data_IF_077870684676
#
_entry.id   IF_077870684676
#
_cell.length_a   1.000
_cell.length_b   1.000
_cell.length_c   1.000
_cell.angle_alpha   90.00
_cell.angle_beta   90.00
_cell.angle_gamma   90.00
#
_symmetry.space_group_name_H-M   'P 1'
#
loop_
_entity.id
_entity.type
_entity.pdbx_description
1 polymer ?
#
# COMPACT_ATOMS: atom_id res chain seq x y z
N UNK A 1 -33.89 -15.81 -26.85
CA UNK A 1 -32.28 -14.94 -26.88
C UNK A 1 -31.79 -15.58 -28.07
N UNK A 2 -30.90 -14.48 -28.57
CA UNK A 2 -30.74 -14.50 -29.81
C UNK A 2 -28.40 -15.17 -29.88
N UNK A 3 -28.25 -15.85 -30.68
CA UNK A 3 -27.08 -16.00 -30.26
C UNK A 3 -26.00 -15.16 -30.62
N UNK A 4 -26.22 -13.63 -30.88
CA UNK A 4 -25.13 -12.81 -30.64
C UNK A 4 -25.33 -12.31 -29.20
N UNK A 5 -26.14 -12.53 -28.75
CA UNK A 5 -26.17 -12.32 -27.06
C UNK A 5 -25.35 -13.12 -25.78
N UNK A 6 -25.43 -14.20 -26.88
CA UNK A 6 -24.85 -15.83 -26.12
C UNK A 6 -23.38 -15.05 -26.29
N UNK A 7 -22.83 -14.83 -27.54
CA UNK A 7 -21.57 -14.24 -27.61
C UNK A 7 -20.79 -13.30 -26.89
N UNK A 8 -21.38 -12.26 -27.14
CA UNK A 8 -21.45 -11.17 -26.45
C UNK A 8 -20.97 -11.63 -24.96
N UNK A 9 -21.79 -12.65 -24.53
CA UNK A 9 -22.24 -12.81 -23.14
C UNK A 9 -20.70 -13.52 -22.44
N UNK A 10 -20.28 -14.41 -23.27
CA UNK A 10 -19.00 -15.04 -23.51
C UNK A 10 -17.99 -14.11 -23.73
N UNK A 11 -17.56 -13.18 -24.38
CA UNK A 11 -16.98 -12.54 -24.56
C UNK A 11 -16.62 -11.83 -22.93
N UNK A 12 -17.20 -11.29 -22.97
CA UNK A 12 -16.78 -10.30 -21.18
C UNK A 12 -16.61 -11.35 -20.58
N UNK A 13 -17.20 -12.74 -20.48
CA UNK A 13 -16.67 -13.53 -19.00
C UNK A 13 -15.12 -14.14 -19.29
N UNK A 14 -14.74 -14.08 -20.69
CA UNK A 14 -13.40 -14.34 -20.84
C UNK A 14 -12.52 -13.43 -20.54
N UNK A 15 -12.97 -12.32 -21.06
CA UNK A 15 -12.14 -10.67 -20.72
C UNK A 15 -12.28 -10.73 -19.26
N UNK A 16 -13.04 -10.72 -18.44
CA UNK A 16 -13.17 -10.75 -16.65
C UNK A 16 -11.91 -11.75 -16.38
N UNK A 17 -12.07 -13.30 -16.78
CA UNK A 17 -10.95 -13.84 -16.53
C UNK A 17 -9.84 -13.41 -16.51
N UNK A 18 -9.41 -13.51 -17.54
CA UNK A 18 -7.97 -12.74 -18.14
C UNK A 18 -7.65 -11.57 -17.32
N UNK A 19 -8.37 -10.42 -17.09
CA UNK A 19 -8.73 -9.49 -16.04
C UNK A 19 -8.27 -10.28 -14.82
N UNK A 20 -8.56 -10.96 -13.75
CA UNK A 20 -8.76 -11.32 -12.84
C UNK A 20 -7.49 -12.14 -12.13
N UNK A 21 -7.01 -13.44 -14.03
CA UNK A 21 -5.49 -13.65 -13.99
C UNK A 21 -4.71 -12.93 -13.32
N UNK A 22 -5.10 -11.43 -14.43
CA UNK A 22 -3.55 -10.73 -14.11
C UNK A 22 -3.49 -9.99 -12.95
N UNK A 23 -4.68 -9.52 -12.45
CA UNK A 23 -4.61 -9.19 -10.99
C UNK A 23 -4.17 -10.41 -9.78
N UNK A 24 -4.67 -11.21 -10.21
CA UNK A 24 -4.00 -12.53 -9.15
C UNK A 24 -2.21 -12.80 -9.83
N UNK A 25 -2.02 -12.78 -10.65
CA UNK A 25 -0.60 -12.90 -11.33
C UNK A 25 0.42 -11.94 -10.73
N UNK A 26 0.25 -10.65 -10.57
CA UNK A 26 0.43 -9.12 -9.82
C UNK A 26 0.61 -9.35 -9.06
N UNK A 27 -0.37 -9.12 -8.00
CA UNK A 27 0.10 -9.62 -6.60
C UNK A 27 0.69 -10.89 -6.44
N UNK A 28 0.85 -11.41 -6.41
CA UNK A 28 1.78 -13.00 -6.51
C UNK A 28 3.46 -12.82 -6.58
N UNK A 29 3.32 -12.09 -8.17
CA UNK A 29 4.47 -11.86 -8.27
C UNK A 29 5.43 -10.77 -7.44
N UNK A 30 5.20 -10.32 -6.75
CA UNK A 30 5.60 -9.62 -5.82
C UNK A 30 6.06 -10.30 -4.61
N UNK A 31 6.91 -11.12 -4.79
CA UNK A 31 7.99 -12.14 -4.19
C UNK A 31 8.06 -12.23 -2.53
N UNK A 32 9.16 -12.49 -1.92
CA UNK A 32 9.35 -13.17 -0.85
C UNK A 32 9.24 -14.43 -0.82
N UNK A 33 10.39 -15.50 -0.94
CA UNK A 33 10.54 -16.63 -1.05
C UNK A 33 9.50 -17.44 -0.47
N UNK A 34 9.38 -18.48 -1.28
CA UNK A 34 7.89 -19.59 -0.81
C UNK A 34 8.76 -19.84 0.55
N UNK A 35 9.80 -19.46 1.02
CA UNK A 35 9.98 -19.94 2.43
C UNK A 35 9.85 -19.10 3.31
N UNK A 36 9.63 -18.23 3.17
CA UNK A 36 9.08 -16.92 3.45
C UNK A 36 7.46 -16.71 4.00
N UNK A 37 6.67 -16.54 2.77
CA UNK A 37 5.33 -16.98 2.69
C UNK A 37 4.68 -18.25 3.60
N UNK A 38 5.43 -19.42 3.51
CA UNK A 38 5.04 -19.73 4.01
C UNK A 38 5.33 -20.46 5.80
N UNK A 39 6.20 -19.62 5.93
CA UNK A 39 6.57 -19.38 7.35
C UNK A 39 5.63 -18.53 7.93
N UNK A 40 5.18 -17.05 7.27
CA UNK A 40 4.09 -16.50 7.73
C UNK A 40 2.81 -17.26 7.94
N UNK A 41 2.53 -18.32 6.89
CA UNK A 41 1.14 -18.98 6.71
C UNK A 41 1.51 -20.02 7.91
N UNK A 42 2.64 -20.57 7.98
CA UNK A 42 2.56 -21.33 9.40
C UNK A 42 2.10 -20.80 10.48
N UNK A 43 2.83 -19.76 10.64
CA UNK A 43 2.83 -19.03 12.69
C UNK A 43 1.24 -18.69 12.32
N UNK A 44 0.49 -18.08 11.57
CA UNK A 44 -0.69 -17.69 11.91
C UNK A 44 -1.69 -18.81 11.97
N UNK A 45 -1.73 -20.14 10.87
CA UNK A 45 -2.13 -21.15 11.75
C UNK A 45 -1.67 -21.94 12.61
N UNK A 46 -0.59 -21.66 13.97
CA UNK A 46 -0.14 -22.23 14.80
C UNK A 46 -1.12 -21.25 16.22
N UNK A 47 -1.42 -20.13 15.51
CA UNK A 47 -2.21 -19.06 16.30
C UNK A 47 -3.39 -19.27 16.36
N UNK A 48 -3.66 -20.38 15.58
CA UNK A 48 -5.56 -20.60 15.72
C UNK A 48 -6.52 -19.71 14.51
N UNK A 49 -5.25 -18.67 13.82
CA UNK A 49 -5.92 -17.41 12.77
C UNK A 49 -5.49 -18.36 11.88
N UNK A 50 -7.03 -18.93 10.98
CA UNK A 50 -7.15 -18.94 9.55
C UNK A 50 -7.93 -17.33 8.95
N UNK A 51 -6.50 -17.11 7.65
CA UNK A 51 -6.81 -16.13 7.11
C UNK A 51 -8.05 -16.46 6.19
N UNK A 52 -9.33 -14.91 6.04
CA UNK A 52 -9.95 -15.85 5.17
C UNK A 52 -9.57 -15.63 3.39
N UNK A 53 -10.07 -16.44 2.83
CA UNK A 53 -9.71 -16.68 1.59
C UNK A 53 -10.01 -15.63 0.83
N UNK A 54 -8.93 -14.98 0.39
CA UNK A 54 -9.65 -14.46 -0.56
C UNK A 54 -10.14 -14.23 -1.81
N UNK A 55 -11.54 -14.40 -2.43
CA UNK A 55 -12.74 -14.77 -3.06
C UNK A 55 -12.02 -13.95 -4.42
N UNK A 56 -12.58 -14.26 -5.57
CA UNK A 56 -12.64 -13.89 -6.78
C UNK A 56 -12.95 -11.92 -7.00
N UNK A 57 -13.81 -12.29 -5.96
CA UNK A 57 -14.39 -10.40 -5.78
C UNK A 57 -13.43 -9.38 -5.12
N UNK A 58 -12.89 -10.23 -4.01
CA UNK A 58 -11.48 -9.70 -3.55
C UNK A 58 -10.76 -9.09 -4.49
N UNK A 59 -10.28 -9.74 -5.22
CA UNK A 59 -9.59 -9.25 -6.49
C UNK A 59 -9.69 -8.13 -6.83
N UNK A 60 -11.12 -8.21 -7.68
CA UNK A 60 -11.83 -6.89 -8.21
C UNK A 60 -11.10 -5.48 -7.15
N UNK A 61 -11.72 -5.81 -5.98
CA UNK A 61 -11.45 -4.40 -5.22
C UNK A 61 -10.05 -4.23 -4.41
N UNK A 62 -8.73 -5.36 -4.95
CA UNK A 62 -7.85 -5.18 -5.49
C UNK A 62 -7.26 -3.81 -5.27
N UNK A 63 -6.59 -2.63 -4.66
CA UNK A 63 -6.01 -1.34 -4.31
C UNK A 63 -5.27 -1.38 -5.80
N UNK A 64 -4.97 0.12 -6.40
CA UNK A 64 -4.37 -0.13 -7.40
C UNK A 64 -2.83 0.28 -7.23
N UNK A 65 -2.24 0.63 -5.92
CA UNK A 65 -0.70 0.53 -5.50
C UNK A 65 -0.47 -0.91 -5.63
N UNK A 66 -0.92 -2.20 -5.13
CA UNK A 66 -1.12 -3.47 -4.76
C UNK A 66 -1.01 -4.05 -6.03
N UNK A 67 -0.90 -3.44 -7.48
CA UNK A 67 -0.66 -3.89 -8.75
C UNK A 67 0.93 -3.40 -9.06
N UNK A 68 1.40 -2.50 -8.67
CA UNK A 68 2.01 -1.90 -8.73
C UNK A 68 3.84 -2.42 -8.55
N UNK A 69 5.03 -2.44 -9.34
CA UNK A 69 6.22 -2.99 -9.04
C UNK A 69 6.58 -2.71 -7.56
N UNK A 70 7.09 -3.63 -6.57
CA UNK A 70 7.86 -3.63 -5.34
C UNK A 70 8.39 -1.94 -4.82
N UNK A 71 9.51 -1.35 -5.97
CA UNK A 71 10.19 -0.27 -5.30
C UNK A 71 8.72 0.83 -5.48
N UNK A 72 7.48 1.03 -6.49
CA UNK A 72 7.19 1.84 -6.28
C UNK A 72 6.24 1.75 -4.97
N UNK A 73 5.44 0.23 -4.83
CA UNK A 73 5.27 0.46 -3.85
C UNK A 73 5.41 0.92 -2.44
N UNK A 74 6.81 0.78 -2.16
CA UNK A 74 8.16 1.22 -1.45
C UNK A 74 8.13 2.78 -1.43
N UNK A 75 8.02 3.08 -2.45
CA UNK A 75 7.77 4.95 -2.93
C UNK A 75 6.26 5.39 -2.37
N UNK A 76 5.71 4.61 -2.44
CA UNK A 76 4.44 5.07 -2.02
C UNK A 76 3.93 5.26 -0.48
N UNK A 77 4.45 4.10 -0.13
CA UNK A 77 4.66 4.02 1.55
C UNK A 77 5.49 4.94 2.07
N UNK A 78 6.53 5.39 2.01
CA UNK A 78 7.43 6.36 2.15
C UNK A 78 6.66 7.55 1.59
N UNK A 79 6.31 7.83 0.66
CA UNK A 79 5.61 9.18 0.96
C UNK A 79 4.40 9.30 1.09
N UNK A 80 3.06 8.28 1.88
CA UNK A 80 2.28 8.30 2.71
C UNK A 80 3.09 8.93 4.27
N UNK A 81 4.03 8.08 4.20
CA UNK A 81 4.63 8.28 5.94
C UNK A 81 4.94 9.77 5.62
N UNK A 82 5.34 10.51 4.66
CA UNK A 82 6.04 11.86 4.48
C UNK A 82 4.85 12.91 5.22
N UNK A 83 3.97 12.40 4.15
CA UNK A 83 2.63 13.06 3.89
C UNK A 83 1.78 13.04 5.55
N UNK A 84 2.06 12.19 6.49
CA UNK A 84 1.32 12.03 7.63
C UNK A 84 1.50 12.53 8.55
N UNK A 85 3.11 13.17 8.22
CA UNK A 85 3.78 14.00 9.16
C UNK A 85 4.04 15.58 9.09
N UNK A 86 2.93 16.06 7.92
CA UNK A 86 2.93 17.20 7.48
C UNK A 86 3.20 18.60 8.50
N UNK A 87 2.56 18.55 9.97
CA UNK A 87 3.05 19.92 10.43
C UNK A 87 4.48 19.92 11.40
N UNK A 88 5.43 18.47 11.32
CA UNK A 88 6.07 18.11 12.16
C UNK A 88 7.27 18.28 10.52
N UNK A 89 6.99 18.64 9.52
CA UNK A 89 7.87 19.22 8.26
C UNK A 89 7.99 20.16 8.09
N UNK A 90 6.82 21.12 7.99
CA UNK A 90 6.38 21.90 8.18
C UNK A 90 6.96 23.13 9.04
N UNK A 91 7.04 22.33 10.45
CA UNK A 91 7.76 23.28 11.52
C UNK A 91 8.98 23.24 11.87
N UNK A 92 9.81 22.23 11.03
CA UNK A 92 11.21 21.72 11.43
C UNK A 92 12.12 23.22 11.21
N UNK A 93 13.60 23.01 12.00
CA UNK A 93 14.07 23.44 11.76
C UNK A 93 15.81 22.68 12.36
N UNK A 94 15.40 21.71 12.30
CA UNK A 94 16.27 20.61 12.26
C UNK A 94 17.20 19.92 10.92
N UNK A 95 17.87 20.49 10.73
CA UNK A 95 18.58 20.23 9.11
C UNK A 95 19.24 18.87 9.24
N UNK A 96 19.47 18.72 10.45
CA UNK A 96 20.31 17.22 10.45
C UNK A 96 18.89 15.99 10.35
N UNK A 97 18.13 16.23 10.94
CA UNK A 97 16.62 15.19 10.88
C UNK A 97 16.21 15.51 9.41
N UNK A 98 15.94 16.67 8.60
CA UNK A 98 15.50 16.91 7.06
C UNK A 98 17.05 15.85 6.86
N UNK A 99 18.29 16.05 6.68
CA UNK A 99 18.90 15.78 6.23
C UNK A 99 18.88 13.87 5.96
N UNK A 100 18.65 13.51 7.28
CA UNK A 100 18.52 12.02 6.89
C UNK A 100 17.31 11.42 6.51
N UNK A 101 16.21 12.16 6.59
CA UNK A 101 14.67 11.78 6.06
C UNK A 101 15.09 12.15 4.55
N UNK A 102 15.92 13.12 3.64
CA UNK A 102 16.09 13.09 2.34
C UNK A 102 17.46 12.01 2.18
N UNK A 103 18.05 11.39 2.84
CA UNK A 103 18.86 10.21 2.71
C UNK A 103 18.32 8.89 2.47
N UNK A 104 17.49 9.08 3.38
CA UNK A 104 16.07 7.78 3.09
C UNK A 104 15.29 7.64 2.01
N UNK A 105 14.43 8.68 2.43
CA UNK A 105 13.06 9.00 1.46
C UNK A 105 13.82 9.29 -0.59
N UNK A 106 14.71 10.18 -0.21
CA UNK A 106 15.01 11.20 -1.70
C UNK A 106 14.59 12.45 -1.36
N UNK A 107 15.74 13.49 -1.88
CA UNK A 107 15.38 14.83 -1.64
C UNK A 107 14.29 15.14 -2.45
N UNK A 108 14.01 14.82 -4.02
CA UNK A 108 12.71 15.27 -4.54
C UNK A 108 11.24 14.43 -3.48
N UNK A 109 10.98 13.30 -3.67
CA UNK A 109 10.59 13.04 -2.34
C UNK A 109 10.14 14.12 -1.06
N UNK A 110 10.92 14.18 -0.38
CA UNK A 110 10.50 15.08 0.33
C UNK A 110 10.61 16.52 0.44
N UNK A 111 11.20 17.02 -0.79
CA UNK A 111 10.90 18.56 -1.49
C UNK A 111 8.91 18.15 -1.30
N UNK A 112 8.84 17.35 -2.36
CA UNK A 112 7.33 17.17 -3.21
C UNK A 112 6.42 16.86 -1.52
N UNK A 113 6.93 16.07 -0.13
CA UNK A 113 5.85 16.07 0.86
C UNK A 113 5.78 17.44 1.67
N UNK A 114 6.72 18.28 1.66
CA UNK A 114 7.19 19.63 2.38
C UNK A 114 5.72 20.88 1.81
N UNK A 115 5.78 20.64 0.18
CA UNK A 115 5.21 21.21 -0.67
C UNK A 115 3.52 21.13 -0.05
N UNK A 116 3.21 19.93 0.56
CA UNK A 116 1.73 19.10 0.91
C UNK A 116 1.68 19.13 2.42
N UNK A 117 2.55 19.54 3.31
CA UNK A 117 2.62 19.76 4.46
C UNK A 117 1.32 20.44 5.06
N UNK A 118 0.72 21.18 4.68
CA UNK A 118 -0.35 21.75 5.70
C UNK A 118 -1.95 21.80 4.39
N UNK A 119 -1.59 21.23 3.56
CA UNK A 119 -3.23 20.79 3.01
C UNK A 119 -4.16 19.15 3.43
N UNK A 120 -3.07 18.42 4.21
CA UNK A 120 -3.31 17.05 4.11
C UNK A 120 -3.38 16.76 5.39
N UNK A 121 -4.68 16.06 6.16
CA UNK A 121 -4.40 15.29 8.03
C UNK A 121 -3.30 14.73 8.41
N UNK A 122 -2.40 14.91 9.42
CA UNK A 122 -1.97 15.03 10.22
C UNK A 122 -2.01 13.95 10.95
N UNK A 123 -1.22 12.68 10.62
CA UNK A 123 -1.93 11.46 11.42
C UNK A 123 -0.66 11.07 12.53
N UNK A 124 0.68 11.81 12.14
CA UNK A 124 1.22 11.08 12.86
C UNK A 124 2.92 12.86 13.40
N UNK A 125 3.54 12.17 14.31
CA UNK A 125 4.74 13.16 14.82
C UNK A 125 5.46 13.19 14.07
N UNK A 126 6.61 13.63 14.14
CA UNK A 126 8.21 13.31 13.81
C UNK A 126 8.66 11.95 14.15
N UNK A 127 8.74 11.48 12.87
CA UNK A 127 9.58 10.10 12.73
C UNK A 127 10.89 10.10 12.28
N UNK A 128 11.37 9.05 12.80
CA UNK A 128 13.04 8.94 12.01
C UNK A 128 12.86 8.38 10.38
N UNK A 129 14.00 7.80 10.04
CA UNK A 129 14.10 7.77 8.47
C UNK A 129 14.07 5.85 8.68
N UNK A 130 14.27 5.21 9.42
CA UNK A 130 13.96 3.70 9.86
C UNK A 130 12.24 3.51 10.00
N UNK A 131 11.48 4.74 10.73
CA UNK A 131 9.99 4.40 10.65
C UNK A 131 9.13 4.66 9.36
N UNK A 132 9.79 5.02 8.59
CA UNK A 132 9.23 5.54 7.22
C UNK A 132 7.82 4.62 6.43
N UNK A 133 9.23 3.51 6.11
CA UNK A 133 8.53 2.09 5.23
C UNK A 133 7.40 1.61 6.50
N UNK A 134 7.21 1.33 7.82
CA UNK A 134 6.93 1.26 8.76
C UNK A 134 5.41 1.81 9.24
N UNK A 135 5.58 2.86 8.67
CA UNK A 135 4.37 3.86 9.09
C UNK A 135 3.89 3.96 7.78
N UNK A 136 4.19 3.96 6.70
CA UNK A 136 3.64 4.13 5.27
C UNK A 136 3.11 3.06 4.83
N UNK A 137 3.19 1.63 5.13
CA UNK A 137 3.12 0.23 4.70
C UNK A 137 1.86 0.08 5.85
N UNK A 138 1.74 0.69 7.46
CA UNK A 138 0.40 0.69 8.22
C UNK A 138 -0.98 1.61 7.35
N UNK A 139 -0.32 2.46 6.94
CA UNK A 139 -1.55 3.38 5.89
C UNK A 139 -2.02 2.68 5.06
N UNK A 140 -1.19 2.03 4.18
CA UNK A 140 -1.69 1.62 3.27
C UNK A 140 -2.82 -0.20 3.63
N UNK A 141 -1.93 -0.52 4.69
CA UNK A 141 -2.89 -1.63 5.22
C UNK A 141 -4.57 -1.41 5.84
N UNK A 142 -4.66 -0.31 6.27
CA UNK A 142 -5.54 0.42 6.84
C UNK A 142 -6.40 0.21 5.57
N UNK A 143 -6.05 0.75 4.59
CA UNK A 143 -7.31 0.94 3.07
C UNK A 143 -6.96 -0.47 2.36
N UNK A 144 -6.62 -1.49 2.83
CA UNK A 144 -6.56 -2.73 2.48
C UNK A 144 -7.39 -3.19 2.77
N UNK A 145 -8.50 -4.11 2.07
CA UNK A 145 -9.51 -5.06 2.39
C UNK A 145 -9.19 -6.52 3.44
N UNK A 146 -9.73 -6.48 4.08
CA UNK A 146 -9.01 -7.73 5.18
C UNK A 146 -8.47 -9.13 4.41
N UNK A 147 -9.16 -9.61 3.47
CA UNK A 147 -8.74 -10.58 3.20
C UNK A 147 -7.67 -10.10 1.90
N UNK A 148 -7.11 -9.30 1.86
CA UNK A 148 -5.91 -9.06 0.98
C UNK A 148 -4.80 -9.01 2.00
N UNK A 149 -4.79 -8.35 3.20
CA UNK A 149 -3.55 -8.17 4.01
C UNK A 149 -2.99 -9.29 3.96
N UNK A 150 -2.96 -10.53 4.03
CA UNK A 150 -1.99 -11.40 4.48
C UNK A 150 -1.01 -11.72 3.05
N UNK A 151 -1.35 -10.89 1.60
CA UNK A 151 -0.44 -10.86 0.39
C UNK A 151 0.57 -9.59 0.83
N UNK A 152 0.30 -8.99 1.75
CA UNK A 152 1.46 -7.99 2.18
C UNK A 152 2.26 -8.34 3.23
N UNK A 153 2.30 -10.09 3.83
CA UNK A 153 3.37 -10.45 4.69
C UNK A 153 4.78 -9.92 4.46
N UNK A 154 5.41 -9.66 3.19
CA UNK A 154 6.54 -9.17 3.13
C UNK A 154 6.56 -7.52 3.64
N UNK A 155 5.54 -6.54 3.80
CA UNK A 155 5.43 -5.23 4.08
C UNK A 155 6.32 -5.78 5.49
N UNK A 156 6.66 -3.69 6.01
CA UNK A 156 6.96 -4.06 7.58
C UNK A 156 5.62 -4.25 8.29
N UNK A 157 5.08 -4.52 9.40
CA UNK A 157 4.44 -4.28 10.24
C UNK A 157 3.96 -3.57 10.75
N UNK A 158 2.54 -3.19 11.37
CA UNK A 158 2.15 -2.09 12.07
C UNK A 158 0.64 -2.42 12.15
N UNK A 159 -0.11 -2.25 13.46
CA UNK A 159 -0.98 -2.39 13.49
C UNK A 159 -1.81 -1.04 13.43
N UNK A 160 -2.57 -1.39 12.64
CA UNK A 160 -3.02 0.05 11.76
C UNK A 160 -4.32 0.24 13.01
N UNK A 161 -5.28 1.31 13.58
CA UNK A 161 -6.43 1.56 14.26
C UNK A 161 -7.79 1.75 13.12
N UNK A 162 -8.77 1.42 13.60
CA UNK A 162 -9.94 1.47 12.12
C UNK A 162 -9.71 2.74 12.15
N UNK A 163 -9.98 4.44 13.09
CA UNK A 163 -9.42 5.51 13.84
C UNK A 163 -8.98 5.98 12.67
N UNK A 164 -7.54 5.50 12.04
CA UNK A 164 -6.55 6.01 11.01
C UNK A 164 -6.91 6.05 10.20
N UNK A 165 -8.03 5.18 9.56
CA UNK A 165 -8.19 4.87 8.48
C UNK A 165 -9.13 6.20 7.24
N UNK A 166 -9.72 6.45 8.12
CA UNK A 166 -10.38 7.81 7.38
C UNK A 166 -9.56 9.03 7.50
N UNK A 167 -8.18 9.16 8.20
CA UNK A 167 -7.43 9.97 7.38
C UNK A 167 -6.35 9.22 6.16
N UNK A 168 -6.01 7.98 6.26
CA UNK A 168 -5.01 7.03 5.92
C UNK A 168 -5.63 7.58 4.20
N UNK A 169 -7.04 7.78 3.66
CA UNK A 169 -7.38 7.58 2.77
C UNK A 169 -6.89 9.01 1.64
N UNK A 170 -6.74 10.50 2.07
CA UNK A 170 -6.24 11.57 1.54
C UNK A 170 -4.78 11.37 1.36
N UNK A 171 -4.03 11.02 2.57
CA UNK A 171 -2.56 10.54 2.42
C UNK A 171 -1.98 9.73 1.24
N UNK A 172 -2.81 8.74 1.18
CA UNK A 172 -2.63 7.28 0.36
C UNK A 172 -3.07 7.91 -0.94
N UNK A 173 -3.77 8.87 -1.31
CA UNK A 173 -4.32 9.02 -2.49
C UNK A 173 -3.38 10.26 -3.04
N UNK A 174 -2.96 11.17 -2.47
CA UNK A 174 -2.02 12.14 -2.55
C UNK A 174 -0.68 11.19 -2.76
N UNK A 175 -0.32 10.53 -1.79
CA UNK A 175 0.79 9.65 -2.24
C UNK A 175 1.03 8.45 -3.95
N UNK A 176 -0.22 8.43 -4.32
CA UNK A 176 0.07 7.54 -5.34
C UNK A 176 0.02 8.61 -6.51
N UNK A 177 0.41 10.33 -6.41
CA UNK A 177 0.52 10.96 -7.28
C UNK A 177 2.13 11.52 -6.71
N UNK A 178 2.62 10.98 -6.26
CA UNK A 178 4.20 11.09 -5.85
C UNK A 178 4.99 10.95 -6.82
N UNK A 179 6.34 11.24 -7.32
CA UNK A 179 7.58 11.55 -7.86
C UNK A 179 7.88 9.91 -8.22
N UNK A 180 8.08 8.97 -9.25
CA UNK A 180 8.52 7.66 -9.79
C UNK A 180 7.62 7.09 -8.83
N UNK A 181 5.87 7.14 -8.83
CA UNK A 181 5.01 6.38 -8.27
C UNK A 181 4.61 5.79 -9.98
N UNK A 182 4.65 6.56 -11.17
CA UNK A 182 4.10 6.07 -12.71
C UNK A 182 5.06 4.98 -13.41
#
# INVERSE_FOLDING_TARGET
MSAAQNHAALGHAAQSRATLAAIGRDVLAGGGDPGERRAAALLDRLAGRAPPAATLGDLLETPGWMRRPRAEQRRIAVAAALLSMGPALATSIDGGWLRRLADAAGEELLDWAMERAGDLPALSGALGPDELEGRGFALLRALTPPSLRPHLGWAPGGSGSDAEAGGAEALVAAALEAPGAS
#
